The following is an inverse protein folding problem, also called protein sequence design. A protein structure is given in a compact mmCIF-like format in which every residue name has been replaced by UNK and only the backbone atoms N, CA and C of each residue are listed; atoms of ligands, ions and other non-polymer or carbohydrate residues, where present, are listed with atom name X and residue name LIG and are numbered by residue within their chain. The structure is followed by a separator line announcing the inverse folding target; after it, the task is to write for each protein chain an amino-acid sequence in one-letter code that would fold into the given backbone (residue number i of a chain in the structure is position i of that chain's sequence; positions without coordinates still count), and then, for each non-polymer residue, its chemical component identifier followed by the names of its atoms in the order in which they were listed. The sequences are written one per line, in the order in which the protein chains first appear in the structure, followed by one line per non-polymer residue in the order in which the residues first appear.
data_IF_311461098299
#
_entry.id   IF_311461098299
#
_cell.length_a   1.000
_cell.length_b   1.000
_cell.length_c   1.000
_cell.angle_alpha   90.00
_cell.angle_beta   90.00
_cell.angle_gamma   90.00
#
_symmetry.space_group_name_H-M   'P 1'
#
loop_
_entity.id
_entity.type
_entity.pdbx_description
1 polymer ?
#
# COMPACT_ATOMS: atom_id res chain seq x y z
N UNK A 1 17.55 37.93 11.56
CA UNK A 1 17.96 37.89 9.80
C UNK A 1 18.00 37.15 9.20
N UNK A 2 17.18 36.21 8.67
CA UNK A 2 17.46 35.27 7.15
C UNK A 2 16.40 35.21 6.94
N UNK A 3 16.14 35.92 5.70
CA UNK A 3 16.16 35.73 4.08
C UNK A 3 15.31 34.68 3.65
N UNK A 4 14.41 35.40 1.87
CA UNK A 4 13.43 34.93 1.98
C UNK A 4 13.58 33.93 0.52
N UNK A 5 12.37 32.88 0.92
CA UNK A 5 12.45 32.06 -1.14
C UNK A 5 10.82 31.87 -1.03
N UNK A 6 10.64 32.80 -1.62
CA UNK A 6 8.97 32.53 -2.13
C UNK A 6 9.14 31.47 -3.35
N UNK A 7 8.82 30.80 -3.24
CA UNK A 7 7.92 29.79 -4.34
C UNK A 7 6.68 29.49 -4.10
N UNK A 8 5.96 29.68 -4.30
CA UNK A 8 4.48 29.80 -5.21
C UNK A 8 4.85 28.30 -5.80
N UNK A 9 3.62 27.19 -5.39
CA UNK A 9 2.98 26.11 -6.13
C UNK A 9 2.14 25.72 -5.37
N UNK A 10 0.81 26.11 -5.93
CA UNK A 10 -0.35 25.08 -5.62
C UNK A 10 -0.19 23.72 -5.66
N UNK A 11 0.08 22.53 -4.73
CA UNK A 11 -1.07 21.71 -5.00
C UNK A 11 -1.28 21.05 -4.13
N UNK A 12 -2.65 20.42 -4.20
CA UNK A 12 -2.70 20.51 -2.53
C UNK A 12 -2.92 18.92 -1.79
N UNK A 13 -2.67 19.29 -0.40
CA UNK A 13 -3.30 17.99 0.62
C UNK A 13 -1.93 17.24 0.71
N UNK A 14 -1.32 17.29 1.64
CA UNK A 14 -0.38 16.48 3.14
C UNK A 14 -0.41 15.55 2.99
N UNK A 15 0.14 14.39 2.35
CA UNK A 15 0.18 13.10 2.47
C UNK A 15 1.27 12.31 3.21
N UNK A 16 1.29 13.36 4.91
CA UNK A 16 2.40 12.82 5.78
C UNK A 16 1.70 11.20 6.20
N UNK A 17 2.58 10.11 5.58
CA UNK A 17 2.49 9.06 5.95
C UNK A 17 3.51 8.43 6.82
N UNK A 18 3.29 9.19 8.10
CA UNK A 18 3.19 8.82 9.87
C UNK A 18 2.95 7.66 10.08
N UNK A 19 3.78 6.56 10.35
CA UNK A 19 4.23 5.61 10.95
C UNK A 19 2.74 4.27 11.07
N UNK A 20 3.33 3.28 10.64
CA UNK A 20 3.02 1.92 11.36
C UNK A 20 3.57 0.91 10.24
N UNK A 21 5.28 0.64 11.33
CA UNK A 21 5.92 -0.28 10.79
C UNK A 21 5.15 -1.34 12.22
N UNK A 22 4.11 -1.59 12.22
CA UNK A 22 3.97 -2.69 12.94
C UNK A 22 4.32 -4.07 11.74
N UNK A 23 4.91 -4.93 12.26
CA UNK A 23 4.91 -6.02 11.95
C UNK A 23 4.34 -7.20 11.41
N UNK A 24 3.77 -6.95 10.44
CA UNK A 24 2.48 -7.79 9.90
C UNK A 24 1.72 -7.61 8.47
N UNK A 25 1.40 -6.27 8.27
CA UNK A 25 1.18 -6.08 7.11
C UNK A 25 2.45 -4.72 6.07
N UNK A 26 2.52 -5.37 4.68
CA UNK A 26 3.26 -5.32 4.19
C UNK A 26 3.16 -5.17 2.73
N UNK A 27 3.64 -4.30 1.65
CA UNK A 27 3.76 -4.38 0.33
C UNK A 27 5.07 -4.95 0.11
N UNK A 28 5.26 -6.33 -0.47
CA UNK A 28 6.56 -6.82 -1.04
C UNK A 28 6.35 -6.60 -2.45
N UNK A 29 6.01 -6.54 -3.02
CA UNK A 29 5.62 -6.20 -4.93
C UNK A 29 4.65 -4.93 -5.03
N UNK A 30 4.97 -4.22 -5.55
CA UNK A 30 4.08 -2.95 -6.25
C UNK A 30 4.61 -2.26 -7.85
N UNK A 31 3.47 -2.92 -8.38
CA UNK A 31 3.62 -2.06 -10.32
C UNK A 31 2.07 -1.48 -10.71
N UNK A 32 1.91 -1.10 -12.16
CA UNK A 32 1.00 -0.54 -12.33
C UNK A 32 0.18 -1.84 -12.93
N UNK A 33 0.36 -2.99 -12.82
CA UNK A 33 -0.20 -4.27 -12.97
C UNK A 33 -1.16 -5.37 -11.90
N UNK A 34 0.15 -4.97 -11.17
CA UNK A 34 -0.30 -6.04 -9.50
C UNK A 34 0.38 -5.62 -8.42
N UNK A 35 0.03 -6.01 -7.70
CA UNK A 35 0.56 -5.27 -6.14
C UNK A 35 0.82 -7.18 -5.13
N UNK A 36 1.29 -7.18 -4.50
CA UNK A 36 1.10 -7.88 -3.86
C UNK A 36 1.58 -7.73 -2.63
N UNK A 37 0.80 -7.64 -1.31
CA UNK A 37 0.73 -7.79 -0.02
C UNK A 37 1.13 -8.74 1.25
N UNK A 38 1.76 -8.79 1.92
CA UNK A 38 2.20 -9.59 2.91
C UNK A 38 1.47 -9.70 3.83
N UNK A 39 0.77 -10.21 4.48
CA UNK A 39 -0.26 -9.93 6.22
C UNK A 39 0.14 -11.34 6.93
N UNK A 40 0.25 -10.88 8.13
CA UNK A 40 -0.12 -11.80 9.29
C UNK A 40 -1.03 -12.71 9.43
N UNK A 41 -1.45 -13.87 9.85
CA UNK A 41 -2.73 -14.71 10.58
C UNK A 41 -3.69 -13.46 11.23
N UNK A 42 -2.98 -12.63 11.95
CA UNK A 42 -3.83 -11.86 12.78
C UNK A 42 -4.69 -10.54 11.85
N UNK A 43 -3.25 -10.39 11.12
CA UNK A 43 -4.01 -8.72 10.28
C UNK A 43 -4.87 -9.66 9.22
N UNK A 44 -5.90 -9.40 8.99
CA UNK A 44 -6.86 -9.72 8.14
C UNK A 44 -6.61 -9.50 6.73
N UNK A 45 -7.25 -10.77 5.85
CA UNK A 45 -7.17 -10.23 4.68
C UNK A 45 -8.06 -8.48 3.79
N UNK A 46 -9.06 -8.53 4.65
CA UNK A 46 -9.34 -6.85 4.63
C UNK A 46 -8.35 -5.95 4.63
N UNK A 47 -7.87 -5.65 5.73
CA UNK A 47 -6.51 -4.95 5.81
C UNK A 47 -5.20 -5.16 4.12
N UNK A 48 -5.50 -6.27 3.69
CA UNK A 48 -4.51 -6.59 2.65
C UNK A 48 -4.86 -5.78 1.36
N UNK A 49 -6.12 -5.92 1.66
CA UNK A 49 -7.29 -5.54 -0.08
C UNK A 49 -6.68 -4.19 0.25
N UNK A 50 -7.47 -3.78 1.48
CA UNK A 50 -7.66 -2.07 1.32
C UNK A 50 -5.77 -1.23 1.36
N UNK A 51 -5.02 -2.15 1.49
CA UNK A 51 -3.58 -1.77 1.32
C UNK A 51 -3.24 -1.53 -0.13
N UNK A 52 -3.42 -3.12 -1.00
CA UNK A 52 -3.88 -2.95 -2.14
C UNK A 52 -4.63 -2.25 -2.85
N UNK A 53 -6.25 -1.96 -2.61
CA UNK A 53 -6.62 -0.73 -3.62
C UNK A 53 -5.75 0.80 -3.05
N UNK A 54 -5.10 0.95 -2.35
CA UNK A 54 -4.57 2.32 -1.95
C UNK A 54 -3.16 2.14 -2.87
N UNK A 55 -2.74 0.78 -3.12
CA UNK A 55 -1.33 1.00 -4.05
C UNK A 55 -2.26 0.87 -5.73
N UNK A 56 -2.75 0.39 -6.05
CA UNK A 56 -3.43 0.73 -7.05
C UNK A 56 -4.51 1.73 -7.60
N UNK A 57 -4.56 2.72 -6.49
CA UNK A 57 -5.23 3.98 -6.52
C UNK A 57 -4.72 5.10 -7.30
N UNK A 58 -3.19 4.74 -6.88
CA UNK A 58 -1.63 5.73 -7.58
C UNK A 58 -1.89 5.89 -8.98
N UNK A 59 -2.45 4.68 -9.17
CA UNK A 59 -2.26 4.45 -10.93
C UNK A 59 -3.92 4.52 -11.18
N UNK A 60 -4.68 5.09 -10.30
CA UNK A 60 -6.63 5.13 -11.39
C UNK A 60 -6.78 4.06 -11.40
N UNK A 61 -6.11 2.64 -10.71
CA UNK A 61 -7.10 1.57 -10.47
C UNK A 61 -7.19 0.89 -9.72
N UNK A 62 -8.36 -0.25 -9.57
CA UNK A 62 -8.67 -0.84 -8.25
C UNK A 62 -7.66 -1.97 -8.28
N UNK A 63 -7.95 -2.39 -6.64
CA UNK A 63 -7.22 -3.79 -6.63
C UNK A 63 -8.15 -5.30 -7.20
N UNK A 64 -7.82 -6.12 -7.81
CA UNK A 64 -9.18 -6.98 -7.67
C UNK A 64 -7.93 -8.46 -6.96
N UNK A 65 -8.43 -9.17 -5.87
CA UNK A 65 -7.70 -10.48 -5.22
C UNK A 65 -7.71 -11.59 -6.47
N UNK A 66 -6.65 -11.82 -6.68
CA UNK A 66 -6.44 -12.98 -7.42
C UNK A 66 -5.80 -13.89 -6.87
N UNK A 67 -5.08 -13.88 -6.34
CA UNK A 67 -4.57 -15.39 -5.33
C UNK A 67 -4.30 -15.13 -3.67
N UNK A 68 -4.24 -16.35 -3.07
CA UNK A 68 -3.74 -15.93 -1.63
C UNK A 68 -2.49 -17.19 -1.72
N UNK A 69 -1.38 -17.01 -1.41
CA UNK A 69 -0.56 -17.83 -0.94
C UNK A 69 -0.46 -17.83 0.30
N UNK A 70 -0.01 -18.94 1.11
CA UNK A 70 0.44 -19.47 2.70
C UNK A 70 1.64 -19.99 2.54
N UNK A 71 2.66 -19.05 2.65
CA UNK A 71 4.37 -19.48 3.41
C UNK A 71 4.91 -19.92 4.65
N UNK A 72 4.20 -20.83 5.31
CA UNK A 72 4.62 -21.44 6.87
C UNK A 72 2.95 -21.13 7.41
N UNK A 73 3.68 -20.78 8.78
CA UNK A 73 1.72 -20.83 9.85
C UNK A 73 1.61 -19.24 10.25
N UNK A 74 2.59 -18.74 10.00
CA UNK A 74 1.96 -17.16 10.02
C UNK A 74 2.33 -16.21 9.25
N UNK A 75 2.69 -16.67 7.72
CA UNK A 75 2.47 -15.39 6.76
C UNK A 75 1.95 -15.79 5.77
N UNK A 76 0.87 -14.86 4.97
CA UNK A 76 0.25 -14.61 4.48
C UNK A 76 0.43 -14.22 3.43
N UNK A 77 0.02 -14.10 1.74
CA UNK A 77 0.47 -13.16 0.87
C UNK A 77 -0.61 -13.13 0.06
N UNK A 78 -1.54 -11.58 -0.10
CA UNK A 78 -2.63 -11.77 -1.11
C UNK A 78 -1.70 -10.82 -2.36
N UNK A 79 -1.92 -11.57 -3.03
CA UNK A 79 -1.88 -11.40 -4.48
C UNK A 79 -2.97 -10.34 -5.52
N UNK A 80 -2.74 -9.27 -5.96
CA UNK A 80 -3.72 -8.30 -6.48
C UNK A 80 -3.09 -7.93 -8.16
N UNK A 81 -4.18 -8.19 -8.50
CA UNK A 81 -4.49 -7.15 -10.37
C UNK A 81 -4.69 -6.01 -10.29
N UNK A 82 -3.69 -4.69 -10.22
CA UNK A 82 -4.44 -3.25 -10.42
C UNK A 82 -5.50 -3.36 -11.94
N UNK A 83 -6.79 -3.39 -12.29
CA UNK A 83 -7.56 -3.29 -13.04
C UNK A 83 -9.06 -2.16 -13.23
#
# INVERSE_FOLDING_TARGET
MIREFPFRLCFAAPLILTMAACSGLAIIESSATAVTVRYGSLDGIDEATQLAQRACAVHRKTARLRNIANFGLSERYGHFDCI
#
